data_IF_589723234945
#
_entry.id   IF_589723234945
#
_cell.length_a   1.000
_cell.length_b   1.000
_cell.length_c   1.000
_cell.angle_alpha   90.00
_cell.angle_beta   90.00
_cell.angle_gamma   90.00
#
_symmetry.space_group_name_H-M   'P 1'
#
loop_
_entity.id
_entity.type
_entity.pdbx_description
1 polymer ?
#
# COMPACT_ATOMS: atom_id res chain seq x y z
N UNK A 1 -17.22 16.59 -32.77
CA UNK A 1 -16.71 15.93 -31.98
C UNK A 1 -17.65 14.96 -31.64
N UNK A 2 -17.35 13.44 -32.20
CA UNK A 2 -18.46 12.73 -31.56
C UNK A 2 -18.11 11.03 -30.82
N UNK A 3 -17.97 10.99 -30.39
CA UNK A 3 -17.86 9.98 -29.25
C UNK A 3 -17.46 10.11 -27.94
N UNK A 4 -17.55 9.65 -26.76
CA UNK A 4 -16.87 9.18 -25.62
C UNK A 4 -15.64 8.46 -25.90
N UNK A 5 -14.69 8.74 -25.28
CA UNK A 5 -13.39 8.17 -25.37
C UNK A 5 -13.06 7.39 -23.94
N UNK A 6 -12.92 6.21 -24.15
CA UNK A 6 -12.95 5.70 -22.67
C UNK A 6 -11.57 5.27 -22.78
N UNK A 7 -11.00 5.02 -21.23
CA UNK A 7 -9.39 4.92 -20.71
C UNK A 7 -9.82 3.69 -20.16
N UNK A 8 -8.76 3.12 -19.54
CA UNK A 8 -8.52 2.68 -18.58
C UNK A 8 -7.78 2.79 -17.80
N UNK A 9 -7.76 3.19 -16.41
CA UNK A 9 -6.97 3.70 -15.21
C UNK A 9 -6.96 2.30 -14.24
N UNK A 10 -5.06 1.75 -14.85
CA UNK A 10 -4.92 0.43 -13.45
C UNK A 10 -4.24 0.60 -12.30
N UNK A 11 -4.58 0.39 -11.41
CA UNK A 11 -3.53 0.47 -10.39
C UNK A 11 -3.01 -0.78 -9.84
N UNK A 12 -1.84 -0.70 -10.07
CA UNK A 12 -0.73 -2.15 -9.20
C UNK A 12 0.18 -2.13 -8.32
N UNK A 13 0.20 -2.65 -7.49
CA UNK A 13 0.78 -2.81 -6.58
C UNK A 13 1.89 -4.02 -6.70
N UNK A 14 3.39 -3.88 -6.08
CA UNK A 14 3.81 -4.53 -5.69
C UNK A 14 5.05 -4.61 -4.47
N UNK A 15 4.83 -5.77 -3.97
CA UNK A 15 6.51 -5.80 -3.19
C UNK A 15 6.92 -7.23 -3.00
N UNK A 16 8.04 -7.00 -2.10
CA UNK A 16 8.66 -8.72 -1.78
C UNK A 16 7.99 -9.54 -0.46
N UNK A 17 7.19 -8.56 0.60
CA UNK A 17 6.62 -9.04 1.45
C UNK A 17 8.20 -9.11 2.91
N UNK A 18 9.50 -8.09 2.33
CA UNK A 18 10.43 -8.32 3.03
C UNK A 18 11.03 -6.76 2.98
N UNK A 19 9.80 -5.54 3.52
CA UNK A 19 10.10 -4.30 3.93
C UNK A 19 10.40 -3.85 2.32
N UNK A 20 10.20 -4.23 0.81
CA UNK A 20 10.19 -3.00 -0.06
C UNK A 20 8.46 -3.33 -0.81
N UNK A 21 7.72 -1.92 -1.35
CA UNK A 21 6.61 -1.82 -1.63
C UNK A 21 6.59 -1.12 -2.66
N UNK A 22 5.81 -1.18 -4.13
CA UNK A 22 6.15 -0.11 -4.82
C UNK A 22 4.63 -0.16 -5.46
N UNK A 23 4.07 1.20 -5.56
CA UNK A 23 2.97 1.45 -6.02
C UNK A 23 2.88 2.28 -7.65
N UNK A 24 2.00 1.64 -8.95
CA UNK A 24 2.34 1.96 -10.01
C UNK A 24 1.17 2.48 -10.49
N UNK A 25 0.36 3.43 -10.95
CA UNK A 25 -0.58 4.14 -11.84
C UNK A 25 -0.47 4.47 -13.35
N UNK A 26 -1.02 3.61 -14.38
CA UNK A 26 -1.07 3.78 -15.55
C UNK A 26 -2.30 3.98 -16.41
N UNK A 27 -2.80 4.93 -17.58
CA UNK A 27 -4.06 4.78 -18.08
C UNK A 27 -3.89 4.62 -19.22
N UNK A 28 -4.71 4.17 -19.91
CA UNK A 28 -4.18 3.39 -21.36
C UNK A 28 -5.86 3.03 -22.09
N UNK A 29 -5.70 2.86 -23.71
CA UNK A 29 -6.67 2.62 -24.24
C UNK A 29 -7.03 1.43 -24.07
N UNK A 30 -6.50 0.45 -23.83
CA UNK A 30 -6.42 -0.92 -23.69
C UNK A 30 -6.02 -1.65 -22.20
N UNK A 31 -6.83 -2.68 -22.09
CA UNK A 31 -6.55 -2.50 -20.10
C UNK A 31 -5.14 -3.16 -20.24
N UNK A 32 -4.64 -4.66 -21.04
CA UNK A 32 -3.29 -4.73 -21.18
C UNK A 32 -2.28 -4.20 -21.14
N UNK A 33 -2.28 -3.19 -21.79
CA UNK A 33 -1.01 -1.95 -21.97
C UNK A 33 -1.23 -1.12 -21.00
N UNK A 34 -2.30 -0.67 -20.09
CA UNK A 34 -2.39 -0.16 -19.05
C UNK A 34 -1.98 -1.21 -17.79
N UNK A 35 -2.30 -2.44 -17.51
CA UNK A 35 -1.26 -3.14 -16.80
C UNK A 35 -0.18 -3.68 -17.18
N UNK A 36 0.56 -3.55 -17.69
CA UNK A 36 1.90 -3.62 -17.71
C UNK A 36 2.25 -2.69 -17.99
N UNK A 37 2.22 -1.72 -18.41
CA UNK A 37 2.87 0.07 -17.90
C UNK A 37 2.61 0.22 -16.44
N UNK A 38 1.45 0.26 -15.59
CA UNK A 38 1.71 0.06 -14.02
C UNK A 38 2.16 -0.47 -13.31
N UNK A 39 2.62 -1.70 -13.92
CA UNK A 39 4.02 -2.80 -13.22
C UNK A 39 4.81 -2.28 -13.03
N UNK A 40 5.72 -1.82 -14.76
CA UNK A 40 6.82 -1.36 -14.88
C UNK A 40 6.88 0.52 -14.06
N UNK A 41 5.96 1.04 -13.64
CA UNK A 41 5.75 2.03 -13.07
C UNK A 41 5.90 1.78 -11.88
N UNK A 42 5.49 0.71 -11.18
CA UNK A 42 5.54 0.07 -9.80
C UNK A 42 6.81 -0.22 -9.58
N UNK A 43 7.51 -0.81 -10.49
CA UNK A 43 8.62 -1.25 -10.11
C UNK A 43 9.56 -0.39 -10.05
N UNK A 44 9.72 0.81 -10.94
CA UNK A 44 10.22 2.01 -10.75
C UNK A 44 10.26 2.86 -9.52
N UNK A 45 9.02 2.67 -8.76
CA UNK A 45 8.48 3.44 -7.54
C UNK A 45 9.13 2.82 -6.59
N UNK A 46 9.67 1.74 -6.48
CA UNK A 46 10.27 0.85 -5.29
C UNK A 46 10.32 1.72 -4.24
N UNK A 47 9.62 1.58 -2.91
CA UNK A 47 10.11 2.51 -1.57
C UNK A 47 10.36 1.33 -0.60
N UNK A 48 11.39 1.62 0.31
CA UNK A 48 11.92 0.57 1.35
C UNK A 48 11.12 1.09 2.30
N UNK A 49 10.49 0.06 3.52
CA UNK A 49 9.75 -0.07 4.05
C UNK A 49 10.29 -0.10 5.50
N UNK A 50 10.43 0.69 6.18
CA UNK A 50 10.92 0.68 7.63
C UNK A 50 10.38 -0.22 8.38
N UNK A 51 10.90 -1.21 9.16
CA UNK A 51 10.14 -2.19 10.20
C UNK A 51 10.33 -2.36 11.39
N UNK A 52 9.63 -2.83 12.38
CA UNK A 52 10.31 -2.45 13.75
C UNK A 52 9.74 -3.08 15.01
N UNK A 53 9.63 -3.13 16.13
CA UNK A 53 9.41 -3.29 17.12
C UNK A 53 8.19 -2.66 17.88
N UNK A 54 7.25 -2.76 18.77
CA UNK A 54 6.19 -2.87 19.39
C UNK A 54 6.48 -2.12 20.71
N UNK A 55 7.62 -3.35 21.46
CA UNK A 55 8.44 -3.07 22.50
C UNK A 55 9.68 -3.70 22.79
N UNK A 56 10.21 -4.95 23.36
CA UNK A 56 11.22 -5.28 23.44
C UNK A 56 11.81 -5.56 22.07
N UNK A 57 13.04 -5.59 21.66
CA UNK A 57 13.49 -5.92 20.12
C UNK A 57 13.84 -7.41 20.30
N UNK A 58 12.85 -8.29 20.50
CA UNK A 58 12.98 -9.88 20.12
C UNK A 58 12.69 -10.58 18.44
N UNK A 59 13.40 -10.76 17.94
CA UNK A 59 13.51 -11.84 17.05
C UNK A 59 13.40 -10.73 15.72
N UNK A 60 12.53 -10.97 14.45
CA UNK A 60 12.52 -10.28 13.45
C UNK A 60 11.81 -9.01 13.55
N UNK A 61 11.62 -7.97 12.64
CA UNK A 61 10.91 -7.08 12.98
C UNK A 61 9.38 -6.70 11.98
N UNK A 62 8.23 -7.03 13.11
CA UNK A 62 7.47 -6.78 13.26
C UNK A 62 5.98 -6.60 12.35
N UNK A 63 6.28 -5.15 13.40
CA UNK A 63 5.66 -4.10 13.21
C UNK A 63 5.73 -2.56 12.49
N UNK A 64 5.79 -1.56 12.46
CA UNK A 64 5.94 -0.05 11.96
C UNK A 64 6.49 0.01 13.37
N UNK A 65 7.70 1.08 12.96
CA UNK A 65 8.51 2.03 14.16
C UNK A 65 8.03 2.78 14.98
N UNK A 66 6.79 3.25 14.50
CA UNK A 66 6.48 4.67 14.85
C UNK A 66 4.90 4.77 14.46
N UNK A 67 3.88 5.53 14.93
CA UNK A 67 2.60 6.01 14.53
C UNK A 67 3.19 7.20 13.66
N UNK A 68 2.85 6.64 12.13
CA UNK A 68 3.02 7.21 10.79
C UNK A 68 1.23 7.71 10.37
N UNK A 69 1.20 8.74 10.02
CA UNK A 69 0.21 9.53 8.84
C UNK A 69 0.26 9.47 7.46
N UNK A 70 -0.01 9.10 6.63
CA UNK A 70 -0.09 9.52 4.90
C UNK A 70 -1.10 9.81 5.15
N UNK A 71 -1.41 11.45 4.23
CA UNK A 71 -2.55 11.92 3.40
C UNK A 71 -2.35 11.82 2.11
N UNK A 72 -3.48 11.44 1.26
CA UNK A 72 -3.71 11.87 -0.14
C UNK A 72 -5.12 12.12 -0.33
N UNK A 73 -5.33 13.21 -0.89
CA UNK A 73 -6.51 13.98 -1.28
C UNK A 73 -7.50 14.50 0.28
N UNK A 74 -8.09 13.66 0.44
CA UNK A 74 -9.47 13.45 1.31
C UNK A 74 -9.28 12.68 2.56
N UNK A 75 -7.80 11.30 1.81
CA UNK A 75 -8.46 10.30 2.57
C UNK A 75 -6.79 10.36 3.44
N UNK A 76 -7.15 10.07 4.91
CA UNK A 76 -5.71 10.01 5.64
C UNK A 76 -6.13 8.79 6.89
N UNK A 77 -4.49 8.24 6.29
CA UNK A 77 -4.48 6.49 6.94
C UNK A 77 -3.54 7.18 7.90
N UNK A 78 -3.74 6.48 8.64
CA UNK A 78 -2.82 5.99 10.35
C UNK A 78 -2.69 4.63 10.36
N UNK A 79 -1.15 4.46 10.59
CA UNK A 79 -0.64 3.37 10.41
C UNK A 79 -0.05 3.73 12.20
N UNK A 80 -0.68 2.32 12.68
CA UNK A 80 -0.51 2.49 14.57
C UNK A 80 0.47 1.20 14.73
N UNK A 81 1.77 1.32 15.51
CA UNK A 81 2.15 -0.23 16.05
C UNK A 81 1.38 -0.81 16.34
N UNK A 82 2.01 -2.16 16.54
CA UNK A 82 0.96 -3.45 16.97
C UNK A 82 1.52 -4.42 17.92
N UNK A 83 1.36 -5.06 18.56
CA UNK A 83 1.82 -6.30 19.40
C UNK A 83 1.67 -7.42 18.48
N UNK A 84 3.14 -8.28 18.55
CA UNK A 84 3.04 -9.51 17.90
C UNK A 84 1.47 -10.16 17.47
N UNK A 85 1.42 -10.75 16.72
CA UNK A 85 0.29 -11.55 16.58
C UNK A 85 -1.25 -10.85 16.51
N UNK A 86 -1.31 -9.64 16.42
CA UNK A 86 -2.25 -8.88 16.43
C UNK A 86 -2.91 -9.33 15.05
N UNK A 87 -1.99 -9.50 13.53
CA UNK A 87 -2.00 -9.48 12.34
C UNK A 87 -2.53 -7.80 12.02
N UNK A 88 -2.84 -7.66 10.68
CA UNK A 88 -2.73 -6.13 10.00
C UNK A 88 -4.87 -6.08 10.21
N UNK A 89 -5.07 -5.21 11.10
CA UNK A 89 -6.36 -4.50 11.31
C UNK A 89 -6.46 -3.52 10.68
N UNK A 90 -6.75 -3.83 9.12
CA UNK A 90 -7.12 -2.92 8.25
C UNK A 90 -8.23 -3.15 7.04
N UNK A 91 -8.61 -1.98 6.26
CA UNK A 91 -9.30 -2.38 4.67
C UNK A 91 -8.77 -3.26 4.12
N UNK A 92 -9.88 -4.09 3.37
CA UNK A 92 -9.21 -5.23 2.31
C UNK A 92 -7.96 -4.94 1.36
N UNK A 93 -8.06 -3.43 1.07
CA UNK A 93 -7.06 -2.83 0.09
C UNK A 93 -5.84 -2.67 0.75
N UNK A 94 -5.64 -1.64 1.88
CA UNK A 94 -4.73 -1.30 2.51
C UNK A 94 -4.01 -2.61 3.20
N UNK A 95 -4.81 -4.00 3.51
CA UNK A 95 -4.08 -4.97 4.16
C UNK A 95 -3.15 -5.89 3.26
N UNK A 96 -3.90 -6.30 2.01
CA UNK A 96 -2.87 -6.10 0.59
C UNK A 96 -1.76 -5.38 0.63
N UNK A 97 -1.66 -4.16 0.40
CA UNK A 97 -0.48 -3.45 0.68
C UNK A 97 0.55 -3.57 1.76
N UNK A 98 -0.12 -3.27 2.75
CA UNK A 98 0.53 -3.76 4.36
C UNK A 98 1.35 -5.56 4.02
N UNK A 99 0.31 -6.13 3.54
CA UNK A 99 1.32 -7.58 3.27
C UNK A 99 2.15 -7.10 2.44
N UNK A 100 2.50 -6.90 1.54
CA UNK A 100 3.41 -6.64 0.43
C UNK A 100 4.50 -6.16 0.80
N UNK A 101 4.52 -5.04 2.27
CA UNK A 101 5.55 -4.39 2.79
C UNK A 101 5.62 -5.19 3.44
N UNK A 102 5.91 -6.40 4.04
CA UNK A 102 6.06 -7.15 4.86
C UNK A 102 5.86 -7.00 5.93
N UNK A 103 4.66 -6.11 6.49
CA UNK A 103 4.28 -5.76 7.51
C UNK A 103 3.31 -6.78 8.74
N UNK A 104 3.71 -7.11 9.35
CA UNK A 104 2.54 -8.29 9.92
C UNK A 104 1.72 -7.98 10.81
N UNK A 105 2.03 -7.13 11.82
CA UNK A 105 1.30 -6.86 12.89
C UNK A 105 0.86 -5.04 12.32
N UNK A 106 0.03 -4.62 12.53
CA UNK A 106 -0.58 -2.81 12.44
C UNK A 106 -2.05 -2.65 12.88
N UNK A 107 -2.15 -2.07 13.47
CA UNK A 107 -3.37 -1.14 13.53
C UNK A 107 -3.51 0.10 12.55
N UNK A 108 -4.56 0.25 11.71
CA UNK A 108 -4.87 1.09 11.34
C UNK A 108 -6.20 1.95 11.65
N UNK A 109 -6.08 3.23 11.12
CA UNK A 109 -7.13 4.25 11.44
C UNK A 109 -7.23 4.83 9.91
N UNK A 110 -7.89 4.87 8.89
CA UNK A 110 -8.70 5.59 8.07
C UNK A 110 -9.64 6.65 8.10
N UNK A 111 -9.39 7.94 7.78
CA UNK A 111 -10.50 8.68 7.75
C UNK A 111 -10.95 9.81 6.24
N UNK A 112 -11.68 10.01 6.29
CA UNK A 112 -12.14 10.50 4.92
C UNK A 112 -12.86 9.63 3.89
N UNK A 113 -12.62 9.89 2.72
CA UNK A 113 -13.82 9.03 1.67
C UNK A 113 -12.79 7.92 1.37
N UNK A 114 -13.12 6.61 1.81
CA UNK A 114 -11.98 5.89 1.45
C UNK A 114 -13.20 4.75 0.33
N UNK A 115 -13.90 5.20 -0.37
CA UNK A 115 -13.97 4.67 -1.57
C UNK A 115 -13.91 5.05 -3.02
N UNK A 116 -12.82 6.05 -3.10
CA UNK A 116 -12.21 6.91 -3.73
C UNK A 116 -10.63 5.65 -4.90
#
# INVERSE_FOLDING_TARGET
RAGQRTRFKAFVAIGDFDGHVGLGVKCAKEVATAIRGAIILAKLSVIPVRRGYWGAALGEPHTVPSKVSGKVGSVMCRLIPAPRGTGIVAAPASKRLLQLAGVEDCYTQSKGSTAT
#
